data_IF_453202643150
#
_entry.id   IF_453202643150
#
_cell.length_a   1.000
_cell.length_b   1.000
_cell.length_c   1.000
_cell.angle_alpha   90.00
_cell.angle_beta   90.00
_cell.angle_gamma   90.00
#
_symmetry.space_group_name_H-M   'P 1'
#
loop_
_entity.id
_entity.type
_entity.pdbx_description
1 polymer ?
#
# COMPACT_ATOMS: atom_id res chain seq x y z
N UNK A 1 -13.41 -13.68 -21.35
CA UNK A 1 -13.77 -12.74 -20.19
C UNK A 1 -15.04 -12.46 -20.17
N UNK A 2 -16.23 -12.66 -19.31
CA UNK A 2 -17.59 -12.42 -19.14
C UNK A 2 -18.00 -10.81 -19.00
N UNK A 3 -18.57 -10.47 -20.39
CA UNK A 3 -19.08 -8.95 -19.94
C UNK A 3 -19.56 -8.69 -18.27
N UNK A 4 -20.27 -9.73 -18.25
CA UNK A 4 -20.63 -9.62 -16.35
C UNK A 4 -19.95 -9.23 -15.42
N UNK A 5 -18.64 -9.80 -15.80
CA UNK A 5 -17.46 -9.65 -14.76
C UNK A 5 -17.12 -7.94 -14.87
N UNK A 6 -16.90 -7.48 -16.23
CA UNK A 6 -16.43 -6.41 -16.68
C UNK A 6 -17.70 -5.15 -16.51
N UNK A 7 -18.59 -5.44 -16.43
CA UNK A 7 -19.46 -4.30 -15.67
C UNK A 7 -19.74 -4.74 -13.97
N UNK A 8 -19.36 -5.52 -13.47
CA UNK A 8 -19.00 -5.74 -11.93
C UNK A 8 -17.88 -4.69 -11.40
N UNK A 9 -16.62 -5.63 -12.52
CA UNK A 9 -15.76 -4.80 -11.75
C UNK A 9 -15.78 -3.15 -12.16
N UNK A 10 -16.21 -2.28 -13.21
CA UNK A 10 -16.30 -1.19 -13.74
C UNK A 10 -16.98 -0.43 -12.47
N UNK A 11 -18.46 -1.17 -12.11
CA UNK A 11 -19.53 -0.43 -11.33
C UNK A 11 -19.10 -1.07 -9.95
N UNK A 12 -17.84 -1.57 -9.85
CA UNK A 12 -17.40 -1.82 -7.90
C UNK A 12 -16.42 -0.35 -8.03
N UNK A 13 -15.85 -0.41 -8.90
CA UNK A 13 -14.70 1.24 -8.98
C UNK A 13 -15.74 2.31 -8.93
N UNK A 14 -16.75 2.51 -9.72
CA UNK A 14 -17.41 4.09 -9.69
C UNK A 14 -18.47 4.01 -8.19
N UNK A 15 -18.68 2.89 -7.45
CA UNK A 15 -19.57 3.13 -6.01
C UNK A 15 -18.84 3.15 -5.24
N UNK A 16 -17.32 2.79 -5.26
CA UNK A 16 -16.36 2.79 -4.18
C UNK A 16 -15.86 3.82 -4.51
N UNK A 17 -15.68 4.61 -5.33
CA UNK A 17 -15.09 6.15 -5.84
C UNK A 17 -16.07 7.53 -5.18
N UNK A 18 -17.44 6.80 -6.02
CA UNK A 18 -18.66 7.95 -5.63
C UNK A 18 -18.70 8.01 -3.91
N UNK A 19 -19.24 6.56 -3.38
CA UNK A 19 -19.06 6.12 -2.02
C UNK A 19 -18.24 6.77 -1.23
N UNK A 20 -16.93 6.72 -1.23
CA UNK A 20 -15.86 7.81 -0.82
C UNK A 20 -16.18 9.19 -0.43
N UNK A 21 -15.97 9.71 -1.73
CA UNK A 21 -16.20 10.94 -2.67
C UNK A 21 -17.75 11.57 -1.71
N UNK A 22 -18.49 10.58 -1.43
CA UNK A 22 -19.33 11.56 -0.71
C UNK A 22 -19.62 11.39 1.00
N UNK A 23 -18.40 10.46 1.41
CA UNK A 23 -18.53 10.19 2.76
C UNK A 23 -17.25 11.44 3.66
N UNK A 24 -16.84 12.03 2.53
CA UNK A 24 -15.42 12.57 2.52
C UNK A 24 -15.70 14.28 3.30
N UNK A 25 -16.93 15.00 2.71
CA UNK A 25 -17.21 16.10 3.11
C UNK A 25 -18.29 15.78 4.58
N UNK A 26 -18.87 14.72 4.66
CA UNK A 26 -19.86 14.48 6.24
C UNK A 26 -18.52 14.28 7.24
N UNK A 27 -17.71 13.13 6.81
CA UNK A 27 -16.59 13.34 7.74
C UNK A 27 -15.90 14.60 8.17
N UNK A 28 -15.14 15.42 7.33
CA UNK A 28 -14.80 16.09 7.70
C UNK A 28 -15.93 17.48 8.31
N UNK A 29 -17.02 17.61 8.36
CA UNK A 29 -17.81 18.25 8.72
C UNK A 29 -17.76 18.12 10.40
N UNK A 30 -18.28 16.58 10.44
CA UNK A 30 -18.24 15.78 11.99
C UNK A 30 -17.05 16.13 12.32
N UNK A 31 -16.07 15.79 12.04
CA UNK A 31 -14.69 16.16 12.52
C UNK A 31 -14.47 17.18 13.17
N UNK A 32 -14.48 18.33 12.13
CA UNK A 32 -14.25 19.28 12.68
C UNK A 32 -15.29 20.48 14.19
N UNK A 33 -16.36 19.88 13.55
CA UNK A 33 -17.73 20.08 14.78
C UNK A 33 -17.60 19.49 15.96
N UNK A 34 -16.86 17.84 15.99
CA UNK A 34 -16.40 17.76 17.63
C UNK A 34 -14.88 18.02 18.02
N UNK A 35 -14.27 18.85 16.93
CA UNK A 35 -12.82 19.33 17.62
C UNK A 35 -12.04 17.90 17.54
N UNK A 36 -12.44 17.07 16.35
CA UNK A 36 -11.41 15.90 16.51
C UNK A 36 -9.97 16.87 15.00
N UNK A 37 -9.50 17.53 15.58
CA UNK A 37 -8.97 18.49 14.56
C UNK A 37 -7.04 18.46 15.23
N UNK A 38 -6.46 17.93 14.16
CA UNK A 38 -4.92 18.02 14.14
C UNK A 38 -4.75 19.31 14.06
N UNK A 39 -3.97 20.02 15.03
CA UNK A 39 -4.08 21.60 15.63
C UNK A 39 -2.26 21.73 15.39
N UNK A 40 -1.87 22.73 14.22
CA UNK A 40 -0.72 22.97 14.20
C UNK A 40 0.32 23.32 15.01
N UNK A 41 1.45 22.06 15.60
CA UNK A 41 2.37 21.79 16.31
C UNK A 41 3.71 22.55 15.37
N UNK A 42 4.35 23.52 16.11
CA UNK A 42 5.10 24.20 15.04
C UNK A 42 6.64 24.10 14.98
N UNK A 43 6.63 22.85 15.82
CA UNK A 43 7.99 21.85 15.47
C UNK A 43 7.92 20.42 15.23
N UNK A 44 6.84 20.16 14.78
CA UNK A 44 6.89 18.54 14.06
C UNK A 44 5.76 18.63 12.88
N UNK A 45 4.48 19.45 12.61
CA UNK A 45 3.99 19.64 11.67
C UNK A 45 3.70 21.21 10.75
N UNK A 46 3.66 20.79 9.16
CA UNK A 46 4.29 21.96 8.15
C UNK A 46 2.86 22.40 7.86
N UNK A 47 1.33 21.96 7.89
CA UNK A 47 0.01 22.60 7.86
C UNK A 47 -0.02 23.90 8.71
N UNK A 48 -0.62 25.03 8.12
CA UNK A 48 -1.10 26.14 8.81
C UNK A 48 -2.48 26.25 8.81
N UNK A 49 -3.50 24.81 8.38
CA UNK A 49 -4.97 24.81 8.31
C UNK A 49 -5.17 23.56 9.31
N UNK A 50 -6.08 23.82 9.68
CA UNK A 50 -6.86 23.03 10.65
C UNK A 50 -7.36 21.81 9.79
N UNK A 51 -6.89 20.53 9.84
CA UNK A 51 -7.28 19.63 9.08
C UNK A 51 -7.53 18.19 9.88
N UNK A 52 -8.57 17.44 9.43
CA UNK A 52 -8.45 16.33 10.46
C UNK A 52 -8.04 14.50 9.92
N UNK A 53 -7.76 13.93 10.40
CA UNK A 53 -7.08 12.97 10.11
C UNK A 53 -7.73 11.33 10.13
N UNK A 54 -8.74 12.12 9.76
CA UNK A 54 -10.11 10.66 10.47
C UNK A 54 -10.55 10.18 8.26
N UNK A 55 -9.83 10.30 7.38
CA UNK A 55 -9.79 10.55 5.68
C UNK A 55 -9.89 8.60 5.55
N UNK A 56 -8.85 7.96 6.59
CA UNK A 56 -9.05 6.61 6.56
C UNK A 56 -10.57 5.88 6.77
N UNK A 57 -11.10 6.58 7.58
CA UNK A 57 -12.97 5.82 8.06
C UNK A 57 -13.78 6.05 6.40
N UNK A 58 -13.88 6.97 5.29
CA UNK A 58 -14.33 6.79 4.12
C UNK A 58 -13.38 5.99 3.12
N UNK A 59 -12.13 6.14 3.23
CA UNK A 59 -11.50 4.71 2.46
C UNK A 59 -12.02 3.61 3.07
N UNK A 60 -11.88 2.95 3.97
CA UNK A 60 -11.98 1.75 4.33
C UNK A 60 -13.47 1.48 4.24
N UNK A 61 -14.82 2.46 4.57
CA UNK A 61 -16.02 2.24 4.30
C UNK A 61 -16.26 2.30 2.78
N UNK A 62 -15.73 3.02 1.82
CA UNK A 62 -15.92 2.90 0.43
C UNK A 62 -15.40 1.24 -0.31
N UNK A 63 -14.34 1.10 0.58
CA UNK A 63 -13.86 -0.31 -0.08
C UNK A 63 -14.32 -1.47 1.14
N UNK A 64 -15.03 -1.42 1.64
CA UNK A 64 -15.66 -2.64 2.32
C UNK A 64 -17.11 -3.37 2.37
N UNK A 65 -17.93 -2.34 2.33
CA UNK A 65 -19.27 -2.21 1.93
C UNK A 65 -18.88 -2.60 0.27
N UNK A 66 -18.45 -1.85 -0.61
CA UNK A 66 -18.42 -2.51 -2.00
C UNK A 66 -17.64 -3.80 -2.43
N UNK A 67 -16.44 -4.00 -1.83
CA UNK A 67 -16.34 -4.93 -2.37
C UNK A 67 -16.77 -6.30 -1.37
N UNK A 68 -17.46 -6.05 -0.51
CA UNK A 68 -18.58 -7.34 0.32
C UNK A 68 -19.65 -7.57 -0.94
N UNK A 69 -20.09 -6.37 -1.32
CA UNK A 69 -21.61 -6.52 -2.22
C UNK A 69 -20.84 -6.76 -3.49
N UNK A 70 -20.15 -6.40 -4.09
CA UNK A 70 -19.53 -6.88 -5.57
C UNK A 70 -19.08 -8.54 -5.36
N UNK A 71 -18.24 -8.66 -4.38
CA UNK A 71 -17.75 -9.98 -3.86
C UNK A 71 -19.03 -11.39 -3.75
N UNK A 72 -19.97 -10.75 -3.42
CA UNK A 72 -21.52 -11.40 -2.69
C UNK A 72 -22.25 -11.52 -4.34
N UNK A 73 -21.96 -10.91 -5.48
CA UNK A 73 -22.92 -10.35 -6.32
C UNK A 73 -22.14 -11.77 -7.35
N UNK A 74 -20.49 -11.41 -7.36
CA UNK A 74 -19.76 -12.47 -8.42
C UNK A 74 -19.90 -14.09 -7.72
N UNK A 75 -20.45 -14.52 -6.57
CA UNK A 75 -20.81 -15.73 -6.70
C UNK A 75 -22.04 -16.06 -7.04
N UNK A 76 -23.21 -15.25 -7.52
CA UNK A 76 -24.26 -15.36 -8.76
C UNK A 76 -24.00 -15.35 -10.30
N UNK A 77 -22.46 -15.12 -10.41
CA UNK A 77 -22.05 -15.42 -12.14
C UNK A 77 -21.87 -17.07 -12.09
N UNK A 78 -22.49 -17.99 -12.87
CA UNK A 78 -22.28 -18.85 -12.64
C UNK A 78 -20.61 -19.65 -13.20
N UNK A 79 -20.35 -18.26 -14.65
CA UNK A 79 -19.18 -18.98 -14.73
C UNK A 79 -18.09 -18.87 -14.41
N UNK A 80 -18.02 -17.68 -12.81
CA UNK A 80 -16.81 -17.88 -12.25
C UNK A 80 -17.01 -17.54 -11.20
N UNK A 81 -18.30 -17.97 -9.96
CA UNK A 81 -18.73 -17.66 -8.72
C UNK A 81 -18.70 -19.32 -8.31
N UNK A 82 -17.42 -19.09 -6.86
CA UNK A 82 -17.02 -20.30 -6.55
C UNK A 82 -17.37 -20.29 -4.96
N UNK A 83 -17.48 -21.06 -4.43
CA UNK A 83 -17.68 -20.71 -3.05
C UNK A 83 -16.11 -21.03 -2.17
N UNK A 84 -15.14 -21.31 -3.10
CA UNK A 84 -13.63 -21.47 -2.08
C UNK A 84 -13.25 -19.70 -2.37
N UNK A 85 -13.66 -18.90 -3.31
CA UNK A 85 -13.07 -18.01 -3.41
C UNK A 85 -13.23 -16.88 -2.20
N UNK A 86 -15.10 -16.98 -1.83
CA UNK A 86 -15.17 -16.24 -0.64
C UNK A 86 -14.93 -16.43 0.76
N UNK A 87 -14.58 -17.66 1.15
CA UNK A 87 -13.76 -18.63 1.84
C UNK A 87 -12.34 -17.13 2.46
N UNK A 88 -11.99 -16.92 1.46
CA UNK A 88 -10.13 -16.17 1.74
C UNK A 88 -11.15 -14.62 2.27
N UNK A 89 -11.45 -14.10 1.70
CA UNK A 89 -12.37 -12.69 1.66
C UNK A 89 -12.33 -12.47 2.94
N UNK A 90 -13.15 -13.06 3.54
CA UNK A 90 -13.41 -13.02 5.14
C UNK A 90 -12.55 -12.84 6.49
N UNK A 91 -11.52 -13.32 5.80
CA UNK A 91 -10.20 -13.34 6.89
C UNK A 91 -9.62 -11.83 6.66
N UNK A 92 -9.40 -11.58 4.96
CA UNK A 92 -9.24 -10.48 5.03
C UNK A 92 -9.98 -8.96 5.68
N UNK A 93 -11.15 -9.05 5.99
CA UNK A 93 -12.12 -8.76 6.40
C UNK A 93 -11.69 -8.13 7.69
N UNK A 94 -11.67 -9.64 8.47
CA UNK A 94 -11.35 -9.33 9.74
C UNK A 94 -10.30 -8.79 10.23
N UNK A 95 -9.02 -9.28 9.51
CA UNK A 95 -7.99 -8.42 9.82
C UNK A 95 -8.00 -6.83 9.61
N UNK A 96 -8.47 -6.53 8.81
CA UNK A 96 -8.81 -5.21 7.70
C UNK A 96 -9.56 -4.47 9.26
N UNK A 97 -10.50 -5.22 9.54
CA UNK A 97 -11.76 -4.54 10.26
C UNK A 97 -10.65 -4.41 11.91
N UNK A 98 -9.88 -5.33 12.36
CA UNK A 98 -8.93 -5.28 13.71
C UNK A 98 -8.29 -3.69 13.21
N UNK A 99 -7.63 -3.61 11.94
CA UNK A 99 -6.50 -2.57 11.73
C UNK A 99 -7.56 -1.18 11.81
N UNK A 100 -8.90 -1.37 11.17
CA UNK A 100 -10.36 0.21 10.90
C UNK A 100 -9.80 0.28 12.42
N UNK A 101 -10.35 -0.45 13.17
CA UNK A 101 -10.56 -0.11 14.75
C UNK A 101 -9.35 0.52 15.72
N UNK A 102 -8.16 -0.35 15.37
CA UNK A 102 -6.77 0.24 15.71
C UNK A 102 -6.45 1.49 15.59
N UNK A 103 -6.69 2.19 13.88
CA UNK A 103 -6.12 3.19 13.73
C UNK A 103 -7.58 4.18 13.79
N UNK A 104 -8.67 4.01 13.94
CA UNK A 104 -9.55 5.12 14.66
C UNK A 104 -9.20 5.17 16.03
N UNK A 105 -9.07 4.64 16.69
CA UNK A 105 -8.53 4.51 18.23
C UNK A 105 -7.12 5.64 18.28
N UNK A 106 -6.01 5.15 17.72
CA UNK A 106 -5.08 5.88 17.14
C UNK A 106 -5.32 7.29 16.80
N UNK A 107 -5.73 7.47 16.05
CA UNK A 107 -5.94 9.04 14.99
C UNK A 107 -7.15 9.77 16.31
N UNK A 108 -7.93 9.50 17.43
CA UNK A 108 -8.94 9.97 17.67
C UNK A 108 -8.27 10.12 19.64
N UNK A 109 -7.60 8.86 19.70
CA UNK A 109 -7.33 9.31 21.54
C UNK A 109 -5.68 8.39 21.41
N UNK A 110 -4.65 8.47 20.74
CA UNK A 110 -3.86 7.79 20.55
C UNK A 110 -3.51 6.33 21.11
N UNK A 111 -2.61 5.99 20.73
CA UNK A 111 -2.12 3.94 20.72
C UNK A 111 -0.62 4.21 21.27
N UNK A 112 -0.05 3.78 22.01
CA UNK A 112 0.81 3.14 22.02
C UNK A 112 1.67 2.46 20.99
N UNK A 113 2.96 2.34 20.05
CA UNK A 113 3.33 1.36 19.63
C UNK A 113 3.13 0.16 19.11
N UNK A 114 3.65 -0.07 20.89
CA UNK A 114 3.44 -1.78 20.84
C UNK A 114 2.08 -2.27 20.66
N UNK A 115 0.94 -1.53 21.61
CA UNK A 115 -0.45 -1.93 20.87
C UNK A 115 -0.96 -2.04 19.43
N UNK A 116 -0.25 -0.87 18.81
CA UNK A 116 -0.34 -0.63 17.25
C UNK A 116 0.22 -1.98 16.58
N UNK A 117 1.61 -2.44 17.22
CA UNK A 117 2.18 -3.56 16.46
C UNK A 117 1.46 -5.30 16.80
N UNK A 118 0.99 -4.92 17.87
CA UNK A 118 0.25 -6.53 18.49
C UNK A 118 -0.75 -6.60 17.70
N UNK A 119 -1.83 -5.45 17.38
CA UNK A 119 -2.91 -5.70 16.26
C UNK A 119 -2.78 -5.84 14.85
N UNK A 120 -1.18 -5.01 14.33
CA UNK A 120 -0.83 -5.27 13.07
C UNK A 120 -0.38 -6.87 12.80
N UNK A 121 0.24 -7.75 14.25
CA UNK A 121 0.94 -8.73 14.18
C UNK A 121 -0.73 -9.86 13.81
N UNK A 122 -1.60 -9.55 14.94
CA UNK A 122 -2.83 -10.16 14.96
C UNK A 122 -3.30 -10.55 13.46
N UNK A 123 -3.66 -9.61 12.93
CA UNK A 123 -4.21 -9.05 11.61
C UNK A 123 -3.22 -10.00 10.63
N UNK A 124 -2.25 -9.90 10.52
CA UNK A 124 -1.63 -10.37 9.45
C UNK A 124 -0.92 -11.67 10.19
N UNK A 125 -1.24 -12.44 11.07
CA UNK A 125 -1.47 -13.78 11.79
C UNK A 125 -3.01 -14.33 11.14
N UNK A 126 -3.70 -13.73 11.15
CA UNK A 126 -5.20 -14.32 10.53
C UNK A 126 -5.69 -14.34 9.06
N UNK A 127 -4.51 -13.41 8.52
CA UNK A 127 -4.33 -13.65 7.03
C UNK A 127 -3.50 -14.45 6.07
N UNK A 128 -2.27 -14.40 6.69
CA UNK A 128 -1.00 -15.75 6.84
C UNK A 128 -1.98 -17.11 7.24
N UNK A 129 -2.00 -17.25 8.50
CA UNK A 129 -2.24 -18.98 8.85
C UNK A 129 -3.55 -18.95 8.31
N UNK A 130 -4.59 -18.75 8.53
CA UNK A 130 -5.95 -19.08 8.34
C UNK A 130 -6.71 -18.42 6.63
N UNK A 131 -5.91 -17.71 5.73
CA UNK A 131 -6.11 -17.55 4.26
C UNK A 131 -5.20 -18.18 4.11
N UNK A 132 -4.20 -18.76 4.26
CA UNK A 132 -2.92 -19.37 3.84
C UNK A 132 -1.92 -18.47 2.50
N UNK A 133 -2.49 -17.19 2.59
CA UNK A 133 -1.62 -16.23 1.87
C UNK A 133 -0.55 -15.61 2.30
N UNK A 134 0.34 -16.46 2.15
CA UNK A 134 1.88 -16.54 2.71
C UNK A 134 2.81 -16.75 0.87
N UNK A 135 4.28 -16.23 1.26
CA UNK A 135 4.94 -15.98 0.73
C UNK A 135 5.67 -17.43 0.36
N UNK A 136 5.55 -18.39 -0.64
CA UNK A 136 5.64 -19.76 -0.58
C UNK A 136 7.52 -20.00 -1.14
N UNK A 137 8.42 -19.03 -1.60
CA UNK A 137 9.53 -19.11 -2.40
C UNK A 137 9.97 -17.62 -2.38
N UNK A 138 11.30 -17.59 -2.11
CA UNK A 138 11.94 -16.44 -3.00
C UNK A 138 12.32 -16.38 -4.29
N UNK A 139 12.12 -17.33 -5.27
CA UNK A 139 11.52 -17.21 -6.46
C UNK A 139 13.42 -16.88 -7.28
N UNK A 140 14.41 -17.57 -6.43
CA UNK A 140 15.70 -17.76 -6.69
C UNK A 140 16.60 -16.69 -6.23
N UNK A 141 15.73 -15.28 -5.11
CA UNK A 141 16.43 -14.25 -4.24
C UNK A 141 17.06 -15.06 -3.27
N UNK A 142 18.57 -14.92 -3.07
CA UNK A 142 19.24 -15.61 -2.48
C UNK A 142 19.86 -17.16 -2.30
N UNK A 143 19.40 -17.51 -4.27
CA UNK A 143 19.07 -18.33 -4.42
C UNK A 143 18.36 -19.63 -3.64
N UNK A 144 17.56 -19.44 -3.05
CA UNK A 144 16.21 -19.70 -2.25
C UNK A 144 15.17 -19.34 -3.25
N UNK A 145 14.51 -20.98 -3.50
CA UNK A 145 14.03 -21.37 -4.56
C UNK A 145 12.48 -21.48 -3.91
N UNK A 146 12.51 -22.10 -2.22
CA UNK A 146 11.30 -22.81 -1.83
C UNK A 146 11.53 -22.42 -0.54
N UNK A 147 10.39 -22.14 0.55
CA UNK A 147 10.49 -21.85 1.92
C UNK A 147 9.76 -22.63 2.52
N UNK A 148 10.50 -23.58 3.76
CA UNK A 148 9.83 -24.36 4.98
C UNK A 148 8.59 -23.30 5.00
N UNK A 149 7.53 -24.54 6.06
CA UNK A 149 5.92 -23.41 6.08
C UNK A 149 6.07 -22.47 7.25
N UNK A 150 7.02 -22.96 8.26
CA UNK A 150 7.23 -22.35 9.09
C UNK A 150 7.84 -20.90 9.27
N UNK A 151 8.92 -21.04 8.61
CA UNK A 151 9.67 -19.40 7.76
C UNK A 151 9.00 -18.76 6.65
N UNK A 152 7.67 -19.29 5.34
CA UNK A 152 7.09 -19.12 5.10
C UNK A 152 6.61 -17.88 6.19
N UNK A 153 5.32 -18.95 6.78
CA UNK A 153 4.87 -17.96 7.81
C UNK A 153 5.13 -16.79 8.54
N UNK A 154 6.68 -16.93 9.04
CA UNK A 154 7.17 -15.87 9.56
C UNK A 154 7.63 -14.68 8.83
N UNK A 155 8.31 -14.90 8.03
CA UNK A 155 8.43 -13.97 6.86
C UNK A 155 7.09 -13.17 6.05
N UNK A 156 6.03 -13.55 5.73
CA UNK A 156 5.10 -13.14 5.34
C UNK A 156 4.55 -12.23 6.48
N UNK A 157 4.21 -12.92 7.77
CA UNK A 157 3.84 -11.83 8.98
C UNK A 157 4.72 -10.88 9.02
N UNK A 158 6.10 -11.15 9.18
CA UNK A 158 6.97 -9.60 9.44
C UNK A 158 6.67 -8.95 8.41
N UNK A 159 6.84 -9.38 7.03
CA UNK A 159 6.66 -8.52 5.66
C UNK A 159 5.41 -7.78 5.72
N UNK A 160 4.50 -8.43 5.81
CA UNK A 160 3.02 -7.40 5.99
C UNK A 160 3.13 -6.51 6.69
N UNK A 161 3.44 -6.93 8.03
CA UNK A 161 3.64 -5.43 9.19
C UNK A 161 4.89 -4.70 8.71
N UNK A 162 5.55 -4.77 8.45
CA UNK A 162 6.80 -4.44 7.59
C UNK A 162 6.16 -3.05 6.65
N UNK A 163 5.96 -3.71 5.93
CA UNK A 163 5.14 -2.79 4.30
C UNK A 163 3.80 -2.09 5.00
N UNK A 164 3.18 -2.57 6.04
CA UNK A 164 2.14 -1.45 6.42
C UNK A 164 2.68 -0.49 7.30
N UNK A 165 4.04 -0.58 7.98
CA UNK A 165 4.55 0.71 9.01
C UNK A 165 5.04 1.41 7.93
N UNK A 166 5.60 1.02 6.71
CA UNK A 166 6.59 1.71 5.79
C UNK A 166 5.42 2.53 4.95
N UNK A 167 4.35 2.00 4.77
CA UNK A 167 3.37 2.93 4.22
C UNK A 167 2.55 4.35 5.01
N UNK A 168 2.36 3.51 6.44
CA UNK A 168 2.03 4.83 7.39
C UNK A 168 3.77 5.62 7.38
N UNK A 169 4.63 5.47 7.06
CA UNK A 169 5.79 6.85 7.39
C UNK A 169 6.20 7.04 6.15
N UNK A 170 5.20 7.10 4.90
CA UNK A 170 5.31 7.87 3.86
C UNK A 170 4.07 8.63 3.63
N UNK A 171 3.19 8.48 4.47
CA UNK A 171 1.86 9.59 4.82
C UNK A 171 2.25 10.58 4.95
N UNK A 172 2.95 11.21 4.87
CA UNK A 172 3.91 12.58 5.58
C UNK A 172 3.20 13.42 4.43
N UNK A 173 2.59 13.40 3.35
CA UNK A 173 2.88 14.29 2.28
C UNK A 173 1.61 14.03 1.50
N UNK A 174 0.55 15.62 1.66
CA UNK A 174 -0.47 15.57 1.28
C UNK A 174 -0.56 14.58 -0.67
N UNK A 175 -1.36 13.72 -0.69
CA UNK A 175 -1.69 13.21 -1.75
C UNK A 175 -1.12 11.92 -2.14
N UNK A 176 0.54 11.84 -1.37
CA UNK A 176 2.01 11.12 -1.72
C UNK A 176 1.32 9.67 -1.74
N UNK A 177 0.92 9.20 -0.30
CA UNK A 177 0.78 7.75 0.00
C UNK A 177 -0.61 7.34 -0.82
N UNK A 178 -1.27 8.43 -0.91
CA UNK A 178 -2.58 7.89 -1.39
C UNK A 178 -2.76 7.67 -3.12
N UNK A 179 -1.85 8.20 -3.79
CA UNK A 179 -1.44 8.39 -5.44
C UNK A 179 -0.54 7.01 -5.31
N UNK A 180 0.40 7.02 -4.50
CA UNK A 180 1.31 5.66 -4.76
C UNK A 180 0.44 4.27 -4.99
N UNK A 181 -0.78 4.32 -3.25
CA UNK A 181 -1.93 3.21 -3.32
C UNK A 181 -2.67 3.17 -4.49
N UNK A 182 -2.91 4.05 -5.19
CA UNK A 182 -3.93 4.55 -6.20
C UNK A 182 -2.78 3.55 -7.39
N UNK A 183 -1.71 3.87 -7.60
CA UNK A 183 -1.01 3.42 -8.61
C UNK A 183 -0.78 1.65 -8.67
N UNK A 184 -0.42 1.07 -7.46
CA UNK A 184 -0.43 -0.18 -7.15
C UNK A 184 -1.42 -0.97 -7.48
N UNK A 185 -2.45 -0.12 -7.03
CA UNK A 185 -3.99 -0.75 -6.99
C UNK A 185 -4.55 -0.87 -8.30
N UNK A 186 -4.40 -0.07 -8.70
CA UNK A 186 -4.68 -0.21 -10.76
C UNK A 186 -3.84 -0.95 -11.20
N UNK A 187 -2.55 -1.44 -11.17
CA UNK A 187 -2.18 -2.48 -11.43
C UNK A 187 -2.28 -3.84 -11.10
N UNK A 188 -2.41 -4.30 -10.00
CA UNK A 188 -2.97 -5.48 -9.40
C UNK A 188 -4.14 -5.80 -9.62
N UNK A 189 -5.06 -4.79 -9.76
CA UNK A 189 -6.75 -4.76 -10.65
C UNK A 189 -6.52 -5.34 -11.86
N UNK A 190 -5.60 -4.97 -12.74
CA UNK A 190 -5.30 -5.37 -14.19
C UNK A 190 -5.22 -6.85 -14.26
N UNK A 191 -3.93 -7.15 -13.47
CA UNK A 191 -3.08 -8.44 -13.52
C UNK A 191 -3.96 -9.27 -12.84
N UNK A 192 -4.58 -9.28 -11.64
CA UNK A 192 -5.46 -10.19 -11.45
C UNK A 192 -6.83 -10.48 -12.05
N UNK A 193 -7.06 -9.94 -12.94
CA UNK A 193 -8.34 -9.79 -13.84
C UNK A 193 -7.83 -10.52 -14.98
N UNK A 194 -6.63 -10.43 -15.43
CA UNK A 194 -5.98 -11.04 -16.71
C UNK A 194 -5.50 -12.47 -16.14
N UNK A 195 -5.25 -12.83 -14.58
CA UNK A 195 -4.68 -13.96 -14.40
C UNK A 195 -6.48 -14.75 -14.01
N UNK A 196 -7.57 -14.05 -13.89
CA UNK A 196 -8.71 -14.62 -13.60
C UNK A 196 -9.00 -14.78 -12.14
N UNK A 197 -7.90 -13.84 -11.00
CA UNK A 197 -8.14 -14.16 -10.08
C UNK A 197 -9.34 -13.01 -9.75
N UNK A 198 -10.29 -13.26 -9.93
CA UNK A 198 -11.50 -12.20 -9.88
C UNK A 198 -11.90 -11.43 -8.71
N UNK A 199 -11.87 -12.20 -7.06
CA UNK A 199 -12.37 -11.90 -6.03
C UNK A 199 -11.08 -10.72 -5.76
N UNK A 200 -9.82 -10.79 -6.23
CA UNK A 200 -8.90 -9.99 -6.07
C UNK A 200 -8.67 -8.82 -6.70
N UNK A 201 -9.20 -9.16 -8.22
CA UNK A 201 -9.07 -7.99 -8.89
C UNK A 201 -10.44 -7.02 -8.11
N UNK A 202 -11.83 -7.27 -7.62
CA UNK A 202 -12.87 -6.51 -6.94
C UNK A 202 -12.25 -6.14 -5.74
N UNK A 203 -11.69 -6.92 -5.30
CA UNK A 203 -11.10 -5.78 -3.88
C UNK A 203 -9.75 -4.98 -4.26
N UNK A 204 -9.10 -5.29 -5.01
CA UNK A 204 -8.06 -3.91 -5.52
C UNK A 204 -9.17 -3.04 -6.37
N UNK A 205 -9.74 -3.36 -7.13
CA UNK A 205 -10.75 -2.23 -7.71
C UNK A 205 -11.61 -1.32 -7.23
N UNK A 206 -11.88 -1.79 -5.99
CA UNK A 206 -13.02 -1.27 -4.82
C UNK A 206 -12.49 -0.90 -4.27
N UNK A 207 -10.70 -0.94 -3.67
CA UNK A 207 -9.72 0.05 -2.65
C UNK A 207 -9.06 0.93 -3.54
N UNK A 208 -8.99 1.04 -4.61
CA UNK A 208 -8.70 1.88 -6.40
C UNK A 208 -9.56 2.93 -5.79
N UNK A 209 -11.14 2.89 -6.26
CA UNK A 209 -12.15 3.95 -6.25
C UNK A 209 -12.45 4.65 -5.03
N UNK A 210 -12.33 4.23 -3.59
CA UNK A 210 -12.31 4.23 -3.09
C UNK A 210 -10.93 5.63 -2.26
N UNK A 211 -9.58 5.07 -2.42
CA UNK A 211 -8.49 5.98 -2.58
C UNK A 211 -8.99 7.29 -3.29
N UNK A 212 -9.16 6.61 -4.49
CA UNK A 212 -9.34 7.74 -5.52
C UNK A 212 -10.08 9.17 -5.13
N UNK A 213 -11.52 8.63 -4.61
CA UNK A 213 -12.72 9.02 -3.59
C UNK A 213 -11.92 10.01 -2.77
N UNK A 214 -11.34 9.74 -1.99
CA UNK A 214 -9.94 10.31 -0.91
C UNK A 214 -9.30 11.24 -1.20
N UNK A 215 -8.68 11.12 -2.32
CA UNK A 215 -7.24 11.99 -2.86
C UNK A 215 -8.04 12.92 -3.73
N UNK A 216 -9.39 13.16 -3.64
CA UNK A 216 -10.06 13.97 -4.09
C UNK A 216 -10.07 15.51 -3.39
N UNK A 217 -9.99 15.09 -2.02
CA UNK A 217 -9.72 15.97 -0.74
C UNK A 217 -8.61 16.25 -0.09
N UNK A 218 -7.98 15.20 -0.09
CA UNK A 218 -6.21 14.72 0.32
C UNK A 218 -5.24 15.60 -0.56
N UNK A 219 -5.49 15.44 -2.26
CA UNK A 219 -4.60 16.31 -2.88
C UNK A 219 -4.26 18.13 -2.63
N UNK A 220 -2.87 18.00 -2.33
CA UNK A 220 -2.90 19.25 -2.03
C UNK A 220 -2.99 20.25 -2.33
N UNK A 221 -3.53 21.61 -1.72
CA UNK A 221 -3.46 21.97 -0.10
C UNK A 221 -4.91 20.88 0.30
N UNK A 222 -4.32 19.27 1.22
CA UNK A 222 -5.19 18.48 1.37
C UNK A 222 -6.10 19.42 2.66
N UNK A 223 -7.32 18.79 2.12
CA UNK A 223 -8.60 19.43 3.08
C UNK A 223 -8.75 18.19 4.40
N UNK A 224 -7.96 16.87 4.11
CA UNK A 224 -8.48 15.95 5.12
C UNK A 224 -7.07 15.16 5.11
N UNK A 225 -6.49 14.44 6.09
CA UNK A 225 -5.64 14.00 5.82
C UNK A 225 -5.90 12.32 6.01
N UNK A 226 -5.07 11.48 5.91
CA UNK A 226 -5.55 9.97 5.67
C UNK A 226 -5.58 9.19 7.25
N UNK A 227 -4.65 9.76 7.75
CA UNK A 227 -4.56 9.17 9.22
C UNK A 227 -3.96 7.91 9.44
N UNK A 228 -3.86 7.67 10.97
CA UNK A 228 -3.48 5.71 10.98
C UNK A 228 -4.24 4.63 10.54
N UNK A 229 -5.80 5.05 10.49
CA UNK A 229 -6.83 4.39 10.15
C UNK A 229 -6.16 4.16 8.62
N UNK A 230 -5.98 5.11 7.68
CA UNK A 230 -6.37 4.74 6.31
C UNK A 230 -4.94 4.19 5.85
N UNK A 231 -3.72 4.56 6.48
CA UNK A 231 -2.76 4.44 6.27
C UNK A 231 -2.22 2.77 6.61
N UNK A 232 -2.39 2.28 7.82
CA UNK A 232 -2.83 1.24 8.27
C UNK A 232 -3.56 -0.03 6.96
N UNK A 233 -4.52 0.56 6.57
CA UNK A 233 -5.10 -0.01 6.05
C UNK A 233 -5.02 -0.50 4.52
N UNK A 234 -4.42 0.51 4.22
CA UNK A 234 -3.46 0.38 2.37
C UNK A 234 -2.27 0.14 2.51
N UNK A 235 -1.51 -0.25 3.53
CA UNK A 235 0.03 -0.96 3.55
C UNK A 235 -0.63 -2.23 3.94
N UNK A 236 -1.69 -2.31 4.82
CA UNK A 236 -1.71 -4.18 5.03
C UNK A 236 -2.55 -4.95 3.73
N UNK A 237 -3.20 -4.32 3.09
CA UNK A 237 -4.18 -4.37 1.86
C UNK A 237 -3.03 -4.70 0.60
N UNK A 238 -2.29 -3.46 0.68
CA UNK A 238 -1.22 -3.69 -0.37
C UNK A 238 -0.09 -4.98 -0.40
N UNK A 239 -0.02 -4.99 0.86
CA UNK A 239 1.31 -6.02 1.13
C UNK A 239 0.18 -7.41 1.13
N UNK A 240 -0.44 -7.36 1.31
CA UNK A 240 -1.48 -8.98 1.85
C UNK A 240 -2.32 -9.11 -0.44
N UNK A 241 -2.18 -8.50 -0.83
CA UNK A 241 -2.46 -8.13 -2.27
C UNK A 241 -1.09 -8.71 -3.19
N UNK A 242 -0.27 -7.96 -2.81
CA UNK A 242 0.87 -8.46 -3.24
C UNK A 242 1.48 -9.81 -3.22
N UNK A 243 1.27 -10.25 -1.80
CA UNK A 243 1.53 -11.52 -1.78
C UNK A 243 0.98 -12.78 -2.48
N UNK A 244 -0.82 -12.54 -2.33
CA UNK A 244 -1.93 -13.33 -3.31
C UNK A 244 -1.38 -12.86 -4.25
N UNK A 245 -0.93 -11.99 -5.13
CA UNK A 245 -0.12 -12.05 -6.42
C UNK A 245 0.75 -13.18 -6.76
N UNK A 246 2.06 -13.05 -6.08
CA UNK A 246 3.21 -13.32 -5.83
C UNK A 246 2.58 -14.65 -5.95
N UNK A 247 2.24 -15.37 -4.93
CA UNK A 247 1.37 -16.76 -4.74
C UNK A 247 0.80 -17.35 -5.85
N UNK A 248 -0.43 -17.06 -6.66
CA UNK A 248 -0.98 -16.98 -7.42
C UNK A 248 -0.60 -17.16 -9.21
N UNK A 249 0.03 -16.31 -9.11
CA UNK A 249 1.08 -16.04 -10.80
C UNK A 249 2.01 -17.52 -10.45
N UNK A 250 2.85 -18.01 -9.15
CA UNK A 250 3.62 -18.80 -9.30
C UNK A 250 3.16 -20.09 -9.77
N UNK A 251 1.56 -20.03 -9.43
CA UNK A 251 0.83 -21.35 -10.29
C UNK A 251 0.18 -21.32 -11.78
N UNK A 252 0.19 -20.25 -11.94
CA UNK A 252 -0.47 -19.59 -13.44
C UNK A 252 -0.04 -19.67 -14.16
N UNK A 253 -0.28 -20.30 -15.87
CA UNK A 253 0.60 -20.11 -16.90
C UNK A 253 -0.59 -18.94 -17.63
N UNK A 254 -1.26 -18.09 -17.23
CA UNK A 254 -2.76 -17.60 -17.99
C UNK A 254 -1.69 -16.04 -18.33
N UNK A 255 -0.87 -15.86 -17.57
CA UNK A 255 0.17 -14.77 -17.89
C UNK A 255 1.50 -14.60 -18.23
N UNK A 256 1.46 -15.54 -18.73
CA UNK A 256 3.00 -16.02 -18.86
C UNK A 256 3.74 -15.28 -19.74
N UNK A 257 2.82 -15.12 -20.87
CA UNK A 257 3.34 -14.49 -21.85
C UNK A 257 3.72 -12.47 -21.64
N UNK A 258 2.93 -12.17 -19.94
CA UNK A 258 3.15 -10.60 -19.69
C UNK A 258 4.23 -11.00 -18.70
N UNK A 259 3.91 -11.96 -17.81
CA UNK A 259 5.23 -11.62 -16.97
C UNK A 259 5.90 -13.29 -16.84
N UNK A 260 6.93 -13.60 -16.61
CA UNK A 260 7.64 -14.58 -17.06
C UNK A 260 8.14 -15.25 -15.48
N UNK A 261 7.12 -16.13 -14.94
CA UNK A 261 7.20 -17.04 -14.36
C UNK A 261 6.85 -16.61 -12.67
N UNK A 262 7.02 -17.11 -11.63
CA UNK A 262 7.31 -16.88 -10.19
C UNK A 262 8.26 -15.48 -10.23
N UNK A 263 9.22 -15.31 -10.71
CA UNK A 263 10.28 -14.58 -10.63
C UNK A 263 9.98 -13.26 -10.72
N UNK A 264 9.07 -12.78 -12.42
CA UNK A 264 8.83 -11.91 -12.67
C UNK A 264 7.80 -11.22 -11.73
N UNK A 265 6.81 -12.19 -11.02
CA UNK A 265 5.95 -11.71 -10.37
C UNK A 265 6.62 -11.18 -8.77
N UNK A 266 7.47 -11.99 -8.44
CA UNK A 266 8.18 -11.33 -7.39
C UNK A 266 9.02 -10.01 -7.36
N UNK A 267 9.77 -9.62 -8.56
CA UNK A 267 10.05 -8.66 -8.94
C UNK A 267 9.19 -7.36 -9.39
N UNK A 268 8.61 -7.71 -9.63
CA UNK A 268 7.32 -6.32 -10.16
C UNK A 268 6.56 -6.26 -8.64
N UNK A 269 5.95 -7.44 -7.77
CA UNK A 269 5.89 -6.69 -6.34
C UNK A 269 6.87 -6.18 -5.77
N UNK A 270 8.03 -6.56 -5.84
CA UNK A 270 9.40 -5.60 -4.79
C UNK A 270 8.69 -4.22 -5.63
N UNK A 271 9.01 -4.28 -6.88
CA UNK A 271 9.19 -2.46 -7.88
C UNK A 271 7.77 -2.08 -7.11
N UNK A 272 6.78 -2.69 -7.28
CA UNK A 272 5.13 -2.42 -6.81
C UNK A 272 5.05 -1.74 -4.79
N UNK A 273 6.35 -1.65 -4.30
CA UNK A 273 6.46 -1.61 -3.21
C UNK A 273 7.83 -1.08 -2.71
N UNK A 274 8.59 -0.32 -3.94
CA UNK A 274 10.01 -0.03 -3.77
C UNK A 274 10.41 1.31 -2.46
N UNK A 275 9.49 2.36 -3.28
CA UNK A 275 9.40 3.57 -2.53
C UNK A 275 9.07 3.36 -1.45
N UNK A 276 8.13 3.02 -0.18
CA UNK A 276 8.31 2.65 0.86
C UNK A 276 9.02 1.41 1.71
N UNK A 277 9.29 0.64 1.01
CA UNK A 277 10.14 -0.60 1.43
C UNK A 277 11.51 -0.38 1.53
N UNK A 278 12.56 0.76 0.47
CA UNK A 278 13.81 1.39 0.34
C UNK A 278 13.71 2.49 1.49
N UNK A 279 12.64 3.49 1.70
CA UNK A 279 12.69 4.78 2.51
C UNK A 279 13.18 3.93 3.89
N UNK A 280 12.46 3.02 4.71
CA UNK A 280 12.21 2.65 5.76
C UNK A 280 13.39 1.85 5.97
N UNK A 281 13.69 0.97 5.13
CA UNK A 281 14.97 0.32 5.05
C UNK A 281 16.26 1.19 5.40
N UNK A 282 16.39 2.13 4.75
CA UNK A 282 17.45 3.75 4.64
C UNK A 282 17.37 3.48 6.27
N UNK A 283 16.76 4.58 6.68
CA UNK A 283 16.39 4.97 7.91
C UNK A 283 16.47 4.38 9.19
N UNK A 284 15.81 3.24 9.15
CA UNK A 284 16.37 1.89 9.58
C UNK A 284 17.76 1.59 9.96
N UNK A 285 18.37 1.97 8.97
CA UNK A 285 20.29 1.12 8.67
C UNK A 285 20.66 2.32 9.26
N UNK A 286 20.54 3.70 8.96
CA UNK A 286 21.10 4.91 9.45
C UNK A 286 20.84 5.17 11.02
N UNK A 287 19.72 4.63 11.44
CA UNK A 287 19.85 4.50 12.81
C UNK A 287 20.37 3.61 13.66
N UNK A 288 20.82 2.44 13.40
CA UNK A 288 21.18 1.73 13.87
C UNK A 288 22.75 1.73 13.52
N UNK A 289 23.42 2.26 12.35
CA UNK A 289 24.67 2.52 12.56
C UNK A 289 24.81 3.55 13.13
N UNK A 290 24.12 4.74 13.63
CA UNK A 290 24.31 5.81 14.75
C UNK A 290 23.89 5.38 16.39
N UNK A 291 23.91 3.71 16.71
CA UNK A 291 23.52 3.46 18.11
C UNK A 291 22.28 3.65 18.21
N UNK A 292 21.27 4.21 17.72
CA UNK A 292 19.57 4.05 18.01
C UNK A 292 18.60 3.44 17.64
N UNK A 293 18.08 2.97 18.58
CA UNK A 293 16.79 2.34 17.82
C UNK A 293 16.12 2.70 16.38
N UNK A 294 15.71 1.35 15.99
CA UNK A 294 14.89 1.56 14.61
C UNK A 294 13.14 2.08 14.77
N UNK A 295 12.63 2.41 16.06
CA UNK A 295 11.71 2.27 16.21
C UNK A 295 11.43 3.41 16.33
N UNK A 296 11.87 4.16 16.83
CA UNK A 296 12.19 5.62 17.03
C UNK A 296 11.57 6.78 16.19
N UNK A 297 10.67 7.32 16.14
CA UNK A 297 10.24 8.68 15.17
C UNK A 297 11.49 9.67 14.62
N UNK A 298 11.23 10.16 13.52
CA UNK A 298 12.56 10.79 13.12
C UNK A 298 11.91 11.66 11.98
N UNK A 299 12.93 12.42 11.36
CA UNK A 299 12.27 13.32 10.49
C UNK A 299 13.30 12.92 8.89
N UNK A 300 14.16 11.82 8.86
CA UNK A 300 15.10 11.52 7.93
C UNK A 300 14.47 10.68 7.07
N UNK A 301 13.13 10.52 6.80
CA UNK A 301 12.93 9.83 5.58
C UNK A 301 12.83 11.14 4.41
N UNK A 302 12.82 10.22 2.97
CA UNK A 302 12.94 11.59 1.78
C UNK A 302 12.01 12.41 2.06
N UNK A 303 11.04 12.32 1.98
CA UNK A 303 9.84 13.29 2.23
C UNK A 303 10.32 14.34 2.60
N UNK A 304 10.87 14.32 4.04
CA UNK A 304 10.74 15.42 4.84
C UNK A 304 12.10 16.26 4.43
N UNK A 305 13.25 15.06 3.56
CA UNK A 305 14.58 16.01 3.54
C UNK A 305 14.61 16.89 1.91
N UNK A 306 12.74 16.37 1.28
CA UNK A 306 12.52 17.27 -0.35
C UNK A 306 12.04 18.68 0.31
N UNK A 307 10.74 18.60 1.33
CA UNK A 307 10.26 19.37 2.19
C UNK A 307 11.13 20.61 2.87
N UNK A 308 12.69 19.90 3.41
CA UNK A 308 13.86 20.60 3.65
C UNK A 308 14.65 21.66 2.50
N UNK A 309 14.09 20.75 1.29
CA UNK A 309 14.67 21.74 0.05
C UNK A 309 13.56 22.67 -0.50
N UNK A 310 12.32 22.59 0.45
CA UNK A 310 11.37 23.98 -0.11
C UNK A 310 10.68 23.34 -1.59
N UNK A 311 10.35 21.83 -1.86
CA UNK A 311 10.05 21.49 -2.62
C UNK A 311 8.33 21.34 -2.16
N UNK A 312 7.33 21.63 -2.95
CA UNK A 312 5.85 21.73 -2.76
C UNK A 312 5.35 20.56 -2.32
N UNK A 313 4.37 19.88 -1.40
CA UNK A 313 3.53 18.69 -1.12
C UNK A 313 3.31 18.33 -3.47
N UNK A 314 3.25 18.81 -3.93
CA UNK A 314 2.91 18.76 -5.31
C UNK A 314 3.80 17.94 -5.80
N UNK A 315 4.91 18.67 -5.54
CA UNK A 315 5.89 18.09 -6.75
C UNK A 315 6.80 16.99 -6.07
N UNK A 316 6.58 16.81 -4.50
CA UNK A 316 7.23 15.75 -3.94
C UNK A 316 6.30 14.15 -4.14
N UNK A 317 4.89 14.29 -4.03
CA UNK A 317 4.22 13.57 -4.69
C UNK A 317 4.48 13.05 -6.23
N UNK A 318 4.44 14.22 -7.41
CA UNK A 318 4.57 13.62 -8.67
C UNK A 318 6.08 13.45 -8.73
N UNK A 319 7.31 13.98 -8.35
CA UNK A 319 8.37 13.42 -8.49
C UNK A 319 8.40 12.03 -8.00
N UNK A 320 7.71 11.45 -7.05
CA UNK A 320 7.47 10.26 -6.58
C UNK A 320 7.31 9.27 -7.49
N UNK A 321 5.91 9.68 -7.98
CA UNK A 321 5.17 8.81 -8.84
C UNK A 321 5.93 8.67 -10.49
N UNK A 322 6.64 9.95 -10.57
CA UNK A 322 7.61 9.59 -11.61
C UNK A 322 8.46 8.38 -11.58
N UNK A 323 9.33 8.83 -10.31
CA UNK A 323 10.24 7.61 -10.31
C UNK A 323 9.87 6.46 -9.81
N UNK A 324 8.71 6.06 -9.20
CA UNK A 324 7.95 5.20 -8.96
C UNK A 324 7.71 4.40 -10.73
N UNK A 325 7.30 4.71 -11.33
CA UNK A 325 6.92 4.26 -13.15
C UNK A 325 7.75 4.10 -13.70
N UNK A 326 8.67 4.82 -13.53
CA UNK A 326 10.11 4.67 -14.11
C UNK A 326 10.76 3.50 -13.53
N UNK A 327 10.84 2.78 -12.54
CA UNK A 327 11.25 1.47 -11.63
C UNK A 327 10.23 0.37 -11.97
N UNK A 328 9.06 0.95 -11.88
CA UNK A 328 7.99 -0.16 -12.66
C UNK A 328 8.47 -0.85 -13.87
N UNK A 329 8.73 0.09 -14.81
CA UNK A 329 8.60 0.12 -16.02
C UNK A 329 10.10 -0.90 -16.29
N UNK A 330 11.28 -0.26 -15.75
CA UNK A 330 12.45 -0.52 -15.87
C UNK A 330 12.27 -2.18 -15.61
N UNK A 331 11.70 -2.84 -14.19
CA UNK A 331 11.46 -3.96 -13.97
C UNK A 331 10.71 -4.45 -14.73
N UNK A 332 9.99 -4.49 -15.85
CA UNK A 332 9.14 -5.29 -16.22
C UNK A 332 10.25 -5.37 -17.39
N UNK A 333 10.88 -4.80 -17.98
CA UNK A 333 11.96 -4.86 -19.25
C UNK A 333 12.77 -6.20 -18.17
N UNK A 334 13.02 -5.57 -17.22
CA UNK A 334 14.35 -6.91 -16.44
C UNK A 334 13.56 -8.22 -15.91
N UNK A 335 12.63 -8.48 -16.69
CA UNK A 335 11.41 -9.57 -16.05
C UNK A 335 12.36 -10.62 -17.00
N UNK A 336 12.58 -11.09 -17.35
CA UNK A 336 13.34 -12.26 -18.44
C UNK A 336 14.68 -12.51 -17.68
N UNK A 337 14.97 -11.60 -16.53
CA UNK A 337 16.71 -12.03 -15.95
C UNK A 337 16.46 -12.54 -14.76
N UNK A 338 17.41 -13.34 -14.14
CA UNK A 338 17.33 -13.83 -13.37
C UNK A 338 16.84 -12.75 -11.89
N UNK A 339 15.88 -13.57 -10.97
CA UNK A 339 15.85 -12.61 -10.03
C UNK A 339 16.23 -11.58 -9.35
N UNK A 340 17.65 -12.57 -8.89
CA UNK A 340 18.26 -12.06 -8.07
C UNK A 340 19.39 -11.16 -8.61
N UNK A 341 19.47 -11.35 -10.07
CA UNK A 341 20.47 -10.13 -10.78
C UNK A 341 19.50 -8.82 -10.36
N UNK A 342 18.09 -8.81 -11.37
CA UNK A 342 17.21 -7.92 -11.67
C UNK A 342 16.53 -7.30 -10.13
N UNK A 343 16.47 -7.89 -9.27
CA UNK A 343 16.58 -7.27 -7.70
C UNK A 343 18.19 -5.97 -7.64
N UNK A 344 19.05 -6.90 -7.35
CA UNK A 344 20.29 -5.72 -7.35
C UNK A 344 19.80 -4.97 -8.80
N UNK A 345 19.82 -5.38 -9.69
CA UNK A 345 19.36 -3.85 -10.27
C UNK A 345 18.86 -2.71 -9.77
N UNK A 346 17.48 -3.08 -9.58
CA UNK A 346 16.34 -2.28 -9.36
C UNK A 346 17.36 -1.61 -7.87
N UNK A 347 17.61 -1.68 -6.73
CA UNK A 347 17.84 -1.71 -5.49
C UNK A 347 19.57 -0.77 -5.92
N UNK A 348 20.22 -0.75 -7.15
CA UNK A 348 21.13 -0.11 -7.85
C UNK A 348 20.57 1.06 -8.06
N UNK A 349 19.70 1.28 -8.54
CA UNK A 349 18.88 2.18 -9.58
C UNK A 349 18.64 3.15 -8.68
N UNK A 350 17.80 2.78 -7.77
CA UNK A 350 17.09 3.64 -6.69
C UNK A 350 18.11 4.27 -6.11
N UNK A 351 18.90 3.64 -5.47
CA UNK A 351 20.51 3.71 -4.57
C UNK A 351 20.84 5.11 -5.39
N UNK A 352 21.09 4.80 -6.82
CA UNK A 352 21.81 5.39 -7.61
C UNK A 352 21.36 7.01 -7.92
N UNK A 353 19.70 6.98 -8.23
CA UNK A 353 19.17 8.09 -8.14
C UNK A 353 19.07 9.03 -6.69
N UNK A 354 18.87 8.46 -5.37
CA UNK A 354 19.16 8.77 -4.37
C UNK A 354 20.02 9.69 -3.89
N UNK A 355 21.72 8.62 -4.21
CA UNK A 355 22.82 9.89 -4.60
C UNK A 355 23.30 10.75 -5.48
N UNK A 356 22.28 10.99 -6.62
CA UNK A 356 21.96 11.63 -7.25
C UNK A 356 21.45 13.15 -7.08
N UNK A 357 20.27 12.75 -6.25
CA UNK A 357 19.46 13.77 -5.88
C UNK A 357 19.86 14.24 -4.89
N UNK A 358 20.81 13.29 -3.66
CA UNK A 358 21.38 14.35 -2.48
C UNK A 358 22.27 15.19 -2.95
N UNK A 359 23.39 15.05 -3.90
CA UNK A 359 23.98 16.06 -5.04
C UNK A 359 23.60 16.73 -4.90
N UNK A 360 22.62 16.98 -5.82
CA UNK A 360 22.03 17.75 -6.39
C UNK A 360 21.53 18.97 -5.14
N UNK A 361 20.60 18.79 -4.16
CA UNK A 361 20.35 19.29 -3.15
C UNK A 361 21.48 19.81 -2.44
N UNK A 362 22.93 18.94 -2.18
CA UNK A 362 23.77 19.96 -2.02
C UNK A 362 24.42 20.93 -2.62
N UNK A 363 24.57 21.01 -3.86
CA UNK A 363 24.52 21.96 -4.94
C UNK A 363 23.58 23.28 -5.05
N UNK A 364 22.34 22.96 -4.73
CA UNK A 364 21.57 24.19 -4.37
C UNK A 364 21.12 24.92 -3.22
N UNK A 365 22.65 24.31 -2.19
CA UNK A 365 22.31 24.80 -1.14
C UNK A 365 23.51 26.00 -0.90
N UNK A 366 24.44 25.83 -1.60
CA UNK A 366 25.80 26.49 -1.63
C UNK A 366 25.40 27.96 -2.74
N UNK A 367 24.20 27.92 -3.39
CA UNK A 367 24.03 29.15 -4.04
C UNK A 367 22.97 29.94 -3.54
#
# INVERSE_FOLDING_TARGET
MSYLFLILLLSSFIASLLLATFLMPRIIYIATKNKFIDEPDHERKVHTRIITNLGGIGIYLGFIIVSLFSSITLLNIPEIGTLTFFQKWYYIVIATFILFITGVKDDLAGLTPFKKFVAQAVAAFIVVYFADIRLLSFHGIFWIHELPYLISLIFSIIGIIFVTNAFNLIDGIDGLAGSLAAYVLAILSVLFTLNHNYNEAIISISLLGAVLGFLKFNWAPARIFMGDTGSLILGFSLATLCIVFVKDIAISNQISNIITGTGGATLLTLALLIIPIFDTFRVFTVRILKGGSPFHADRNHLHHKLLDANFSHKKIALTFLIVFTFLTSITYCLHFISTSIACIGLFSCISFLLIGFSIYLKSTKRD
#
